data_IF_335693859983
#
_entry.id   IF_335693859983
#
_cell.length_a   1.000
_cell.length_b   1.000
_cell.length_c   1.000
_cell.angle_alpha   90.00
_cell.angle_beta   90.00
_cell.angle_gamma   90.00
#
_symmetry.space_group_name_H-M   'P 1'
#
loop_
_entity.id
_entity.type
_entity.pdbx_description
1 polymer ?
#
# COMPACT_ATOMS: atom_id res chain seq x y z
N UNK A 1 12.25 7.85 -2.29
CA UNK A 1 11.45 6.95 -1.85
C UNK A 1 11.84 5.28 -1.82
N UNK A 2 10.90 4.32 -1.28
CA UNK A 2 11.39 3.15 -1.07
C UNK A 2 10.01 2.13 -1.32
N UNK A 3 10.36 1.11 -2.24
CA UNK A 3 9.45 0.03 -2.94
C UNK A 3 10.11 -1.36 -2.28
N UNK A 4 9.23 -2.27 -2.22
CA UNK A 4 8.94 -3.64 -1.84
C UNK A 4 9.47 -4.04 -3.15
N UNK A 5 10.33 -4.92 -2.90
CA UNK A 5 10.23 -5.72 -4.35
C UNK A 5 9.82 -6.78 -4.02
N UNK A 6 8.47 -7.19 -5.15
CA UNK A 6 7.74 -7.82 -4.84
C UNK A 6 7.83 -9.38 -4.99
N UNK A 7 9.38 -10.07 -5.03
CA UNK A 7 9.78 -11.56 -5.40
C UNK A 7 10.99 -11.59 -4.01
N UNK A 8 11.62 -10.60 -3.59
CA UNK A 8 12.24 -11.23 -2.49
C UNK A 8 12.00 -10.54 -1.30
N UNK A 9 10.89 -9.61 -1.17
CA UNK A 9 9.91 -8.89 0.20
C UNK A 9 11.16 -7.45 0.91
N UNK A 10 12.02 -7.67 0.26
CA UNK A 10 12.64 -6.80 0.87
C UNK A 10 12.55 -5.36 0.19
N UNK A 11 13.13 -4.24 0.91
CA UNK A 11 12.94 -2.33 0.68
C UNK A 11 14.38 -2.12 0.15
N UNK A 12 13.84 -1.41 -1.50
CA UNK A 12 14.97 -0.92 -2.25
C UNK A 12 14.82 0.71 -1.58
N UNK A 13 15.51 1.38 -2.09
CA UNK A 13 15.66 2.75 -2.08
C UNK A 13 15.82 3.48 -3.31
N UNK A 14 14.86 4.20 -3.70
CA UNK A 14 14.76 5.20 -5.05
C UNK A 14 14.79 6.40 -5.18
N UNK A 15 15.57 7.14 -5.83
CA UNK A 15 15.46 8.61 -6.09
C UNK A 15 15.82 8.95 -7.11
N UNK A 16 15.52 10.33 -7.23
CA UNK A 16 15.39 11.68 -8.12
C UNK A 16 14.67 10.56 -9.64
N UNK A 17 14.85 10.74 -10.80
CA UNK A 17 14.23 9.88 -11.88
C UNK A 17 14.42 8.27 -12.17
N UNK A 18 15.39 7.65 -11.28
CA UNK A 18 15.15 6.05 -11.62
C UNK A 18 14.13 5.33 -10.78
N UNK A 19 12.70 5.87 -10.34
CA UNK A 19 12.31 4.93 -9.81
C UNK A 19 11.13 3.79 -10.79
N UNK A 20 11.28 3.08 -11.01
CA UNK A 20 11.15 1.92 -11.50
C UNK A 20 9.58 1.69 -11.56
N UNK A 21 8.92 1.36 -11.94
CA UNK A 21 7.21 0.93 -12.52
C UNK A 21 6.83 0.23 -11.07
N UNK A 22 5.76 0.87 -10.03
CA UNK A 22 5.70 -0.27 -9.46
C UNK A 22 4.12 0.06 -8.94
N UNK A 23 2.97 -0.70 -8.46
CA UNK A 23 1.88 -0.97 -7.95
C UNK A 23 1.77 0.32 -6.50
N UNK A 24 0.93 0.58 -6.17
CA UNK A 24 0.80 1.11 -4.52
C UNK A 24 -0.53 1.06 -3.93
N UNK A 25 -0.42 0.34 -2.88
CA UNK A 25 -1.53 0.21 -2.00
C UNK A 25 -2.05 1.47 -0.99
N UNK A 26 -3.85 1.59 -1.78
CA UNK A 26 -4.22 2.46 -1.04
C UNK A 26 -5.35 1.65 0.15
N UNK A 27 -5.56 1.76 1.18
CA UNK A 27 -6.32 1.36 2.08
C UNK A 27 -6.20 1.99 3.97
N UNK A 28 -7.19 1.54 4.61
CA UNK A 28 -7.20 1.94 5.88
C UNK A 28 -6.48 0.81 6.72
N UNK A 29 -5.78 1.59 7.52
CA UNK A 29 -4.98 1.25 8.42
C UNK A 29 -5.67 0.60 9.58
N UNK A 30 -5.76 -0.88 10.32
CA UNK A 30 -6.55 -1.48 11.39
C UNK A 30 -5.08 -1.99 12.12
N UNK A 31 -5.39 -2.92 13.06
CA UNK A 31 -4.83 -3.12 13.82
C UNK A 31 -3.51 -4.31 13.66
N UNK A 32 -2.32 -3.88 14.32
CA UNK A 32 -1.02 -4.95 13.73
C UNK A 32 -0.27 -4.35 12.49
N UNK A 33 -0.43 -3.67 11.94
CA UNK A 33 0.95 -2.78 10.73
C UNK A 33 1.87 -3.34 10.55
N UNK A 34 2.23 -3.62 9.01
CA UNK A 34 3.43 -3.86 9.00
C UNK A 34 3.83 -2.36 8.77
N UNK A 35 4.68 -1.86 10.00
CA UNK A 35 5.98 -1.31 9.69
C UNK A 35 6.89 -1.40 9.33
N UNK A 36 7.41 -0.31 8.68
CA UNK A 36 8.92 -0.07 8.18
C UNK A 36 9.76 -0.82 9.27
N UNK A 37 10.23 -0.58 10.44
CA UNK A 37 11.13 -1.33 11.23
C UNK A 37 10.40 -3.13 11.72
N UNK A 38 9.07 -3.22 11.25
CA UNK A 38 9.18 -4.44 11.39
C UNK A 38 9.28 -5.09 10.05
N UNK A 39 8.30 -4.93 8.93
CA UNK A 39 9.01 -5.35 7.89
C UNK A 39 10.33 -5.37 6.96
N UNK A 40 11.65 -4.36 7.64
CA UNK A 40 12.70 -4.99 7.22
C UNK A 40 13.13 -6.20 8.49
N UNK A 41 13.28 -6.45 9.51
CA UNK A 41 12.80 -7.78 9.80
C UNK A 41 12.98 -8.75 10.13
N UNK A 42 13.51 -9.91 9.42
CA UNK A 42 12.88 -10.94 8.33
C UNK A 42 12.26 -11.76 9.44
N UNK A 43 12.70 -11.76 10.95
CA UNK A 43 11.85 -12.93 11.85
C UNK A 43 10.50 -12.10 12.12
N UNK A 44 10.52 -11.04 12.02
CA UNK A 44 8.95 -10.11 11.96
C UNK A 44 8.06 -10.43 11.20
N UNK A 45 8.90 -10.71 9.97
CA UNK A 45 8.05 -10.92 8.69
C UNK A 45 7.70 -12.34 8.37
N UNK A 46 8.52 -13.44 8.86
CA UNK A 46 7.66 -14.80 9.10
C UNK A 46 6.55 -15.07 9.91
N UNK A 47 6.78 -14.14 11.56
CA UNK A 47 6.12 -14.61 12.81
C UNK A 47 4.68 -13.58 12.62
N UNK A 48 4.70 -12.68 11.92
CA UNK A 48 3.22 -11.89 11.46
C UNK A 48 2.51 -12.17 10.38
N UNK A 49 3.04 -13.26 9.16
CA UNK A 49 2.53 -13.31 8.06
C UNK A 49 0.78 -13.39 7.92
N UNK A 50 0.35 -13.80 9.15
CA UNK A 50 -1.00 -14.05 9.41
C UNK A 50 -1.90 -12.70 9.90
N UNK A 51 -1.03 -11.42 10.26
CA UNK A 51 -1.56 -10.63 10.77
C UNK A 51 -1.92 -9.80 9.55
N UNK A 52 -3.58 -9.40 9.67
CA UNK A 52 -4.16 -8.48 8.87
C UNK A 52 -3.04 -7.59 7.98
N UNK A 53 -1.94 -6.51 8.88
CA UNK A 53 -1.43 -5.82 8.22
C UNK A 53 -0.25 -6.33 7.63
N UNK A 54 0.26 -7.41 7.81
CA UNK A 54 1.23 -8.48 6.79
C UNK A 54 0.49 -8.68 5.81
N UNK A 55 -0.64 -9.22 5.94
CA UNK A 55 -1.77 -9.84 4.78
C UNK A 55 -1.53 -8.92 3.64
N UNK A 56 -2.31 -7.90 3.92
CA UNK A 56 -2.59 -7.22 3.21
C UNK A 56 -1.15 -6.78 2.25
N UNK A 57 -0.01 -6.58 2.95
CA UNK A 57 1.46 -6.01 2.05
C UNK A 57 1.59 -7.09 1.23
N UNK A 58 1.49 -8.55 1.96
CA UNK A 58 1.33 -10.03 1.05
C UNK A 58 0.70 -9.79 0.02
N UNK A 59 -0.51 -9.68 0.06
CA UNK A 59 -1.21 -9.87 -1.22
C UNK A 59 -1.42 -8.59 -2.27
N UNK A 60 -0.71 -7.56 -1.80
CA UNK A 60 -0.46 -6.30 -2.59
C UNK A 60 0.87 -7.10 -3.34
N UNK A 61 1.59 -7.15 -3.09
CA UNK A 61 2.97 -7.96 -3.24
C UNK A 61 2.53 -9.00 -4.37
N UNK A 62 1.56 -9.98 -3.87
CA UNK A 62 1.49 -10.98 -5.23
C UNK A 62 0.50 -9.90 -6.43
N UNK A 63 -0.71 -9.51 -6.05
CA UNK A 63 -1.21 -9.10 -7.07
C UNK A 63 -0.26 -7.95 -8.39
N UNK A 64 1.02 -7.58 -7.45
CA UNK A 64 1.69 -6.88 -8.44
C UNK A 64 2.22 -7.37 -9.28
N UNK A 65 2.84 -8.84 -8.63
CA UNK A 65 3.63 -9.63 -9.23
C UNK A 65 2.65 -10.47 -10.81
N UNK A 66 1.48 -10.64 -10.26
CA UNK A 66 0.37 -10.96 -11.08
C UNK A 66 0.45 -10.00 -12.69
N UNK A 67 0.52 -8.69 -12.41
CA UNK A 67 0.22 -7.76 -13.10
C UNK A 67 1.46 -7.04 -13.86
N UNK A 68 2.65 -8.03 -13.68
CA UNK A 68 4.17 -7.98 -14.45
C UNK A 68 5.07 -7.05 -13.60
N UNK A 69 4.47 -6.52 -12.44
CA UNK A 69 5.21 -5.29 -11.62
C UNK A 69 6.25 -6.12 -10.89
N UNK A 70 7.69 -5.57 -10.66
CA UNK A 70 8.66 -6.14 -9.79
C UNK A 70 8.46 -5.19 -8.28
N UNK A 71 7.52 -3.95 -7.84
CA UNK A 71 7.93 -3.56 -6.87
C UNK A 71 6.39 -2.58 -6.46
N UNK A 72 6.15 -2.94 -5.40
CA UNK A 72 5.13 -2.54 -4.27
C UNK A 72 5.67 -1.47 -3.41
N UNK A 73 4.37 -0.56 -3.19
CA UNK A 73 4.90 0.62 -2.60
C UNK A 73 3.47 1.12 -0.98
N UNK A 74 3.70 0.98 -0.57
CA UNK A 74 2.58 0.51 1.27
C UNK A 74 2.88 1.58 1.73
N UNK A 75 2.36 2.20 2.29
CA UNK A 75 2.60 3.35 3.33
C UNK A 75 3.47 2.97 4.35
N UNK A 76 2.91 2.19 5.54
CA UNK A 76 3.20 1.40 6.60
C UNK A 76 4.33 0.64 6.68
N UNK A 77 4.69 0.22 5.39
CA UNK A 77 6.09 -0.71 5.17
C UNK A 77 7.26 0.41 4.55
N UNK A 78 6.66 1.28 3.76
CA UNK A 78 8.03 1.82 2.78
C UNK A 78 8.33 3.68 3.77
N UNK A 79 6.87 4.11 4.43
CA UNK A 79 7.89 5.24 5.35
C UNK A 79 8.03 5.01 6.37
N UNK A 80 9.04 5.34 7.32
CA UNK A 80 9.75 5.46 8.14
C UNK A 80 9.03 6.60 9.34
N UNK A 81 7.84 6.16 9.77
CA UNK A 81 7.33 6.86 10.40
C UNK A 81 7.76 7.29 12.04
N UNK A 82 9.03 7.06 12.19
CA UNK A 82 9.94 7.22 13.27
C UNK A 82 10.89 9.08 12.75
N UNK A 83 11.34 8.47 11.73
CA UNK A 83 11.81 9.96 11.00
C UNK A 83 10.65 10.80 10.86
N UNK A 84 10.29 12.27 11.60
CA UNK A 84 9.79 13.18 11.32
C UNK A 84 9.94 13.72 9.67
N UNK A 85 11.18 14.16 9.65
CA UNK A 85 11.52 14.67 8.37
C UNK A 85 11.41 14.19 7.72
N UNK A 86 11.24 12.56 7.65
CA UNK A 86 10.88 11.50 6.30
C UNK A 86 8.90 11.28 6.25
N UNK A 87 8.62 11.37 7.35
CA UNK A 87 7.19 11.40 7.44
C UNK A 87 6.69 12.52 6.55
N UNK A 88 7.05 13.64 6.83
CA UNK A 88 6.77 15.13 6.51
C UNK A 88 7.39 15.10 4.87
N UNK A 89 8.46 14.68 4.68
CA UNK A 89 8.96 14.46 2.64
C UNK A 89 7.89 13.46 1.89
N UNK A 90 7.04 12.71 2.77
CA UNK A 90 6.46 11.53 2.39
C UNK A 90 4.66 12.28 2.04
N UNK A 91 4.46 12.78 3.14
CA UNK A 91 3.60 13.86 3.11
C UNK A 91 3.39 14.32 1.94
N UNK A 92 3.97 15.52 2.03
CA UNK A 92 4.06 16.15 0.47
C UNK A 92 4.26 15.53 -0.46
N UNK A 93 5.22 14.16 -0.90
CA UNK A 93 5.48 13.64 -2.14
C UNK A 93 3.85 12.47 -2.23
N UNK A 94 3.26 12.04 -1.27
CA UNK A 94 1.95 11.39 -1.44
C UNK A 94 1.43 11.24 -2.92
N UNK A 95 0.90 12.65 -2.89
CA UNK A 95 0.08 12.85 -4.42
C UNK A 95 0.80 12.27 -5.58
N UNK A 96 1.96 12.79 -5.45
CA UNK A 96 2.61 12.75 -6.91
C UNK A 96 3.29 10.80 -7.46
N UNK A 97 3.62 10.09 -5.53
CA UNK A 97 3.38 9.06 -6.06
C UNK A 97 2.38 8.21 -6.44
N UNK A 98 0.83 8.77 -5.89
CA UNK A 98 -0.05 7.73 -6.44
C UNK A 98 -0.17 8.35 -7.90
N UNK A 99 0.25 9.60 -8.46
CA UNK A 99 -0.35 9.59 -9.99
C UNK A 99 1.20 8.97 -10.83
N UNK A 100 2.22 8.30 -9.95
CA UNK A 100 3.01 7.90 -10.84
C UNK A 100 3.08 6.62 -10.53
N UNK A 101 2.34 6.10 -9.96
CA UNK A 101 2.15 4.57 -9.86
C UNK A 101 1.66 3.54 -10.81
N UNK A 102 1.89 2.72 -11.44
CA UNK A 102 0.95 1.61 -12.94
C UNK A 102 -0.07 1.61 -12.38
N UNK A 103 -0.64 1.33 -10.89
CA UNK A 103 -1.43 0.46 -10.48
C UNK A 103 -1.91 0.94 -9.13
N UNK A 104 -3.04 1.50 -8.75
CA UNK A 104 -3.49 1.78 -7.04
C UNK A 104 -4.50 0.56 -7.08
N UNK A 105 -3.75 -0.40 -5.95
CA UNK A 105 -4.88 -1.19 -5.30
C UNK A 105 -5.39 -0.75 -4.35
N UNK A 106 -7.05 -0.67 -4.35
CA UNK A 106 -7.45 -0.04 -3.16
C UNK A 106 -8.36 -1.18 -2.22
N UNK A 107 -7.94 -1.46 -1.11
CA UNK A 107 -8.05 -2.54 -0.12
C UNK A 107 -8.70 -2.32 0.59
N UNK A 108 -10.43 -3.13 0.58
CA UNK A 108 -11.54 -2.47 1.01
C UNK A 108 -11.50 -3.76 2.31
N UNK A 109 -11.05 -3.79 3.61
CA UNK A 109 -10.72 -3.77 4.40
C UNK A 109 -11.92 -4.80 5.37
N UNK A 110 -13.08 -4.22 5.35
CA UNK A 110 -14.41 -3.95 5.70
C UNK A 110 -15.60 -4.66 4.90
N UNK A 111 -15.14 -4.83 3.51
CA UNK A 111 -16.40 -5.22 2.43
C UNK A 111 -15.83 -6.47 1.98
N UNK A 112 -17.06 -7.38 1.37
CA UNK A 112 -17.11 -8.60 0.68
C UNK A 112 -17.50 -8.26 0.04
N UNK A 113 -17.23 -9.29 -1.69
CA UNK A 113 -17.45 -8.95 -2.99
C UNK A 113 -18.72 -9.41 -2.93
N UNK A 114 -19.53 -9.60 -2.04
CA UNK A 114 -21.37 -9.93 -2.10
C UNK A 114 -21.67 -8.37 -1.56
N UNK A 115 -20.90 -7.28 -0.68
CA UNK A 115 -21.75 -6.80 -0.47
C UNK A 115 -22.31 -5.69 -1.39
N UNK A 116 -23.44 -4.71 -1.14
CA UNK A 116 -23.96 -3.86 -2.14
C UNK A 116 -23.56 -2.53 -2.10
N UNK A 117 -23.32 -2.09 -3.82
CA UNK A 117 -22.77 -0.66 -3.55
C UNK A 117 -23.33 0.34 -2.48
N UNK A 118 -24.70 0.13 -2.39
CA UNK A 118 -24.40 1.33 -1.23
C UNK A 118 -23.52 0.71 0.72
N UNK A 119 -23.43 -0.35 0.59
CA UNK A 119 -22.61 -0.76 1.35
C UNK A 119 -21.19 -0.14 0.96
N UNK A 120 -20.49 0.26 -0.05
CA UNK A 120 -19.55 0.72 -0.61
C UNK A 120 -19.35 2.54 -0.13
N UNK A 121 -20.72 2.85 -0.35
CA UNK A 121 -20.55 4.29 0.56
C UNK A 121 -20.25 4.37 2.05
N UNK A 122 -20.82 3.38 2.87
CA UNK A 122 -20.36 3.37 4.08
C UNK A 122 -19.18 3.11 4.55
N UNK A 123 -18.38 2.56 3.86
CA UNK A 123 -16.89 1.42 3.56
C UNK A 123 -16.25 2.46 4.17
N UNK A 124 -15.29 2.28 5.45
CA UNK A 124 -14.31 3.23 5.98
C UNK A 124 -13.33 3.84 4.74
N UNK A 125 -13.40 2.94 3.87
CA UNK A 125 -12.13 3.66 3.10
C UNK A 125 -12.42 4.78 2.09
N UNK A 126 -14.02 4.50 1.97
CA UNK A 126 -14.70 6.10 1.27
C UNK A 126 -15.03 7.20 2.08
N UNK A 127 -15.02 7.13 3.30
CA UNK A 127 -15.39 7.68 4.71
C UNK A 127 -14.16 8.99 4.71
N UNK A 128 -13.03 8.33 4.92
CA UNK A 128 -11.71 9.19 5.19
C UNK A 128 -10.86 10.23 4.31
N UNK A 129 -11.09 11.34 4.43
CA UNK A 129 -10.65 12.33 3.76
C UNK A 129 -9.28 12.21 3.12
N UNK A 130 -8.41 11.32 3.39
CA UNK A 130 -7.02 11.07 2.78
C UNK A 130 -7.43 10.21 1.62
N UNK A 131 -8.20 9.31 1.57
CA UNK A 131 -8.60 8.49 0.66
C UNK A 131 -9.06 8.97 -1.39
N UNK A 132 -9.23 9.97 -1.13
CA UNK A 132 -9.92 11.38 -2.22
C UNK A 132 -8.35 11.24 -3.41
N UNK A 133 -7.35 11.50 -2.25
CA UNK A 133 -6.21 12.23 -3.27
C UNK A 133 -5.48 10.77 -4.18
N UNK A 134 -5.75 9.32 -3.02
CA UNK A 134 -5.07 8.10 -3.52
C UNK A 134 -6.59 7.48 -4.56
N UNK A 135 -7.52 8.25 -4.82
CA UNK A 135 -8.28 8.08 -5.63
C UNK A 135 -8.24 8.72 -7.13
N UNK A 136 -8.08 9.89 -6.98
CA UNK A 136 -8.02 10.53 -7.83
C UNK A 136 -6.89 11.01 -8.40
N UNK A 137 -5.71 10.62 -8.03
CA UNK A 137 -4.27 10.32 -8.55
C UNK A 137 -4.05 9.62 -9.70
N UNK A 138 -3.77 8.49 -9.12
CA UNK A 138 -3.38 7.41 -10.20
C UNK A 138 -4.44 7.57 -11.84
N UNK A 139 -3.87 6.89 -12.56
CA UNK A 139 -4.55 6.89 -13.61
C UNK A 139 -5.45 5.57 -13.88
N UNK A 140 -4.92 4.80 -12.99
CA UNK A 140 -5.18 2.96 -12.86
C UNK A 140 -5.67 2.82 -11.16
N UNK A 141 -7.11 2.80 -10.95
CA UNK A 141 -7.57 2.35 -9.52
C UNK A 141 -8.26 0.69 -10.10
N UNK A 142 -7.68 -0.54 -9.41
CA UNK A 142 -8.41 -1.52 -9.00
C UNK A 142 -8.99 -1.65 -7.63
N UNK A 143 -10.39 -2.18 -7.23
CA UNK A 143 -10.47 -2.02 -5.96
C UNK A 143 -11.12 -3.39 -5.75
N UNK A 144 -10.27 -3.85 -4.13
CA UNK A 144 -10.18 -5.61 -3.74
C UNK A 144 -11.10 -5.50 -2.42
N UNK A 145 -11.80 -6.63 -2.88
CA UNK A 145 -12.48 -6.87 -0.99
C UNK A 145 -11.83 -7.61 -0.29
N UNK A 146 -11.95 -8.17 0.86
CA UNK A 146 -11.32 -8.84 1.74
C UNK A 146 -11.20 -10.36 1.52
N UNK A 147 -12.01 -10.64 0.82
CA UNK A 147 -12.37 -12.23 0.08
C UNK A 147 -11.66 -12.28 -1.64
#
# INVERSE_FOLDING_TARGET
MRLINVHTLEIQSFSGTNIPQYAILSHTWGTKEATFQKWTNKWSRLTHKHTSGYHKVLATCKQARHDGLKYAWVDTGCIDKSSSAELSEAINSMYTWYKKATICYVYLSDLAASDTFDSLREGRWFTRGWTLQELIAPDNVQLYTKD
#
